data_IF_091922443916
#
_entry.id   IF_091922443916
#
_cell.length_a   1.000
_cell.length_b   1.000
_cell.length_c   1.000
_cell.angle_alpha   90.00
_cell.angle_beta   90.00
_cell.angle_gamma   90.00
#
_symmetry.space_group_name_H-M   'P 1'
#
loop_
_entity.id
_entity.type
_entity.pdbx_description
1 polymer ?
#
# COMPACT_ATOMS: atom_id res chain seq x y z
N UNK A 1 -33.30 32.95 71.42
CA UNK A 1 -33.91 33.33 70.30
C UNK A 1 -33.76 32.24 68.94
N UNK A 2 -34.44 31.85 68.43
CA UNK A 2 -34.53 31.10 67.16
C UNK A 2 -34.06 31.45 66.08
N UNK A 3 -33.44 30.91 65.18
CA UNK A 3 -32.22 31.22 64.26
C UNK A 3 -33.29 30.19 63.31
N UNK A 4 -33.66 31.29 62.09
CA UNK A 4 -34.06 30.47 61.07
C UNK A 4 -33.31 30.06 59.91
N UNK A 5 -33.48 28.68 59.60
CA UNK A 5 -32.66 28.30 58.09
C UNK A 5 -33.06 28.68 56.78
N UNK A 6 -32.99 29.53 56.45
CA UNK A 6 -33.04 29.64 55.04
C UNK A 6 -32.50 28.77 54.15
N UNK A 7 -33.39 28.22 52.99
CA UNK A 7 -32.90 27.58 52.26
C UNK A 7 -32.88 28.72 51.20
N UNK A 8 -31.73 28.25 49.63
CA UNK A 8 -31.69 29.19 48.81
C UNK A 8 -31.65 27.59 47.80
N UNK A 9 -32.80 27.58 46.90
CA UNK A 9 -33.45 26.72 45.89
C UNK A 9 -32.49 27.14 44.37
N UNK A 10 -31.44 26.46 44.29
CA UNK A 10 -30.75 26.08 42.95
C UNK A 10 -31.42 26.02 41.64
N UNK A 11 -31.84 27.52 40.84
CA UNK A 11 -32.61 26.82 39.46
C UNK A 11 -31.74 26.05 38.51
N UNK A 12 -31.87 25.09 38.01
CA UNK A 12 -31.03 24.77 37.20
C UNK A 12 -31.51 24.80 35.95
N UNK A 13 -30.92 25.97 34.94
CA UNK A 13 -31.10 26.14 33.91
C UNK A 13 -30.72 24.89 32.79
N UNK A 14 -32.04 24.45 32.40
CA UNK A 14 -31.81 23.60 31.22
C UNK A 14 -31.91 24.29 29.88
N UNK A 15 -30.71 23.90 29.22
CA UNK A 15 -30.42 24.59 27.60
C UNK A 15 -31.13 23.48 26.91
N UNK A 16 -32.13 23.73 26.16
CA UNK A 16 -32.27 22.98 25.61
C UNK A 16 -31.64 23.05 23.95
N UNK A 17 -31.13 22.16 23.13
CA UNK A 17 -29.80 22.63 22.09
C UNK A 17 -31.81 21.96 20.86
N UNK A 18 -31.72 22.92 20.18
CA UNK A 18 -32.31 22.78 19.43
C UNK A 18 -31.21 22.10 18.14
N UNK A 19 -32.00 21.48 17.89
CA UNK A 19 -31.55 20.69 16.57
C UNK A 19 -31.71 21.40 15.28
N UNK A 20 -30.82 22.28 14.73
CA UNK A 20 -30.50 22.41 13.32
C UNK A 20 -30.72 21.21 12.60
N UNK A 21 -31.54 21.68 11.36
CA UNK A 21 -31.36 20.34 10.02
C UNK A 21 -29.95 20.74 9.28
N UNK A 22 -29.60 20.14 9.13
CA UNK A 22 -28.32 20.68 8.03
C UNK A 22 -28.51 21.35 6.63
N UNK A 23 -28.00 22.69 6.60
CA UNK A 23 -28.63 23.21 5.85
C UNK A 23 -28.59 22.71 4.25
N UNK A 24 -29.45 22.87 3.12
CA UNK A 24 -29.56 22.19 2.12
C UNK A 24 -28.20 22.45 1.42
N UNK A 25 -27.46 23.80 1.49
CA UNK A 25 -26.15 23.49 0.90
C UNK A 25 -24.90 22.79 1.24
N UNK A 26 -25.00 22.36 1.85
CA UNK A 26 -24.17 21.26 2.67
C UNK A 26 -24.34 19.86 2.35
N UNK A 27 -25.56 19.85 1.84
CA UNK A 27 -25.57 18.29 1.13
C UNK A 27 -25.59 18.17 -0.25
N UNK A 28 -25.45 19.63 -0.99
CA UNK A 28 -25.33 19.49 -2.45
C UNK A 28 -24.17 19.91 -2.98
N UNK A 29 -23.05 20.49 -1.74
CA UNK A 29 -21.47 20.46 -2.17
C UNK A 29 -20.82 18.56 -1.74
N UNK A 30 -21.44 17.91 -1.13
CA UNK A 30 -20.63 17.09 -0.46
C UNK A 30 -21.35 15.89 -2.01
N UNK A 31 -22.75 16.15 -2.27
CA UNK A 31 -22.98 15.08 -3.68
C UNK A 31 -22.15 15.59 -4.50
N UNK A 32 -21.72 17.29 -5.14
CA UNK A 32 -21.09 17.36 -6.10
C UNK A 32 -19.58 16.54 -6.45
N UNK A 33 -18.77 16.07 -5.18
CA UNK A 33 -17.55 15.67 -5.41
C UNK A 33 -17.82 14.17 -5.68
N UNK A 34 -19.42 13.58 -5.39
CA UNK A 34 -19.67 12.07 -5.72
C UNK A 34 -19.44 11.91 -7.41
N UNK A 35 -20.16 12.96 -8.18
CA UNK A 35 -20.29 12.76 -9.62
C UNK A 35 -19.14 13.29 -10.60
N UNK A 36 -17.69 13.80 -9.59
CA UNK A 36 -16.80 13.80 -10.76
C UNK A 36 -16.14 12.82 -11.22
N UNK A 37 -16.39 12.77 -13.07
CA UNK A 37 -15.13 11.75 -13.58
C UNK A 37 -14.35 11.55 -13.29
N UNK A 38 -13.74 10.56 -13.00
CA UNK A 38 -12.13 10.42 -12.64
C UNK A 38 -11.12 10.74 -13.07
N UNK A 39 -10.35 11.39 -12.84
CA UNK A 39 -8.95 12.20 -13.29
C UNK A 39 -8.19 11.03 -14.02
N UNK A 40 -7.55 11.34 -15.25
CA UNK A 40 -7.11 10.03 -16.46
C UNK A 40 -5.64 10.18 -15.18
N UNK A 41 -5.22 11.28 -15.65
CA UNK A 41 -3.79 11.37 -14.89
C UNK A 41 -3.46 10.32 -13.63
N UNK A 42 -4.16 10.77 -12.84
CA UNK A 42 -4.29 9.80 -11.31
C UNK A 42 -4.67 8.79 -11.89
N UNK A 43 -5.20 7.76 -12.62
CA UNK A 43 -5.78 6.33 -12.88
C UNK A 43 -4.19 5.82 -13.38
N UNK A 44 -4.00 6.67 -14.60
CA UNK A 44 -2.75 6.47 -15.02
C UNK A 44 -1.55 5.96 -14.35
N UNK A 45 -1.14 6.93 -13.27
CA UNK A 45 -0.62 7.19 -12.08
C UNK A 45 -0.40 5.61 -11.04
N UNK A 46 -1.50 5.67 -10.57
CA UNK A 46 -1.80 4.44 -9.73
C UNK A 46 -1.26 3.39 -10.91
N UNK A 47 -1.89 2.51 -11.95
CA UNK A 47 -1.56 1.68 -12.74
C UNK A 47 0.15 2.03 -13.49
N UNK A 48 0.82 2.89 -12.89
CA UNK A 48 2.19 3.10 -13.10
C UNK A 48 2.66 3.47 -14.91
N UNK A 49 1.84 3.76 -15.26
CA UNK A 49 2.21 4.54 -16.40
C UNK A 49 2.81 5.58 -16.41
N UNK A 50 3.92 5.77 -16.05
CA UNK A 50 4.83 7.22 -16.44
C UNK A 50 6.39 6.70 -16.13
N UNK A 51 6.71 7.97 -15.85
CA UNK A 51 8.13 7.30 -15.98
C UNK A 51 9.14 8.41 -14.75
N UNK A 52 9.63 7.43 -13.92
CA UNK A 52 9.55 8.11 -12.47
C UNK A 52 10.88 9.25 -12.38
N UNK A 53 11.76 8.95 -12.92
CA UNK A 53 12.87 10.06 -13.66
C UNK A 53 12.44 11.35 -14.05
N UNK A 54 11.39 11.50 -14.77
CA UNK A 54 10.73 12.10 -15.28
C UNK A 54 9.62 12.95 -14.77
N UNK A 55 9.49 12.71 -13.60
CA UNK A 55 8.31 13.25 -12.42
C UNK A 55 9.03 13.77 -11.20
N UNK A 56 8.50 15.11 -10.99
CA UNK A 56 9.34 16.38 -10.25
C UNK A 56 8.60 15.91 -8.99
N UNK A 57 7.64 14.66 -8.41
CA UNK A 57 7.36 14.41 -7.13
C UNK A 57 8.48 13.33 -7.00
N UNK A 58 9.15 12.45 -7.28
CA UNK A 58 10.23 11.27 -7.38
C UNK A 58 11.60 11.91 -7.20
N UNK A 59 12.38 11.15 -6.22
CA UNK A 59 13.65 11.38 -5.77
C UNK A 59 14.32 9.81 -6.38
N UNK A 60 15.82 10.11 -7.10
CA UNK A 60 16.84 8.86 -7.00
C UNK A 60 16.88 8.45 -5.93
N UNK A 61 16.93 7.67 -5.12
CA UNK A 61 17.67 7.15 -3.42
C UNK A 61 18.94 7.06 -3.87
N UNK A 62 19.72 7.34 -2.66
CA UNK A 62 21.38 7.19 -2.76
C UNK A 62 21.47 6.28 -2.66
N UNK A 63 23.00 6.18 -3.35
CA UNK A 63 23.36 4.67 -3.14
C UNK A 63 23.77 3.75 -1.60
N UNK A 64 23.62 4.45 -0.82
CA UNK A 64 24.14 4.06 0.34
C UNK A 64 22.93 3.14 1.12
N UNK A 65 21.83 3.57 0.89
CA UNK A 65 20.46 3.08 0.84
C UNK A 65 20.04 1.77 0.07
N UNK A 66 20.38 1.39 -0.65
CA UNK A 66 19.79 0.40 -1.50
C UNK A 66 21.21 -0.37 -2.44
N UNK A 67 20.77 -1.38 -2.72
CA UNK A 67 21.39 -2.26 -3.35
C UNK A 67 21.53 -2.36 -4.58
N UNK A 68 21.42 -1.26 -5.29
CA UNK A 68 21.74 -0.72 -6.92
C UNK A 68 21.34 0.52 -7.09
N UNK A 69 21.42 0.79 -8.14
CA UNK A 69 21.54 2.33 -8.31
C UNK A 69 19.93 2.45 -9.30
N UNK A 70 19.76 3.45 -9.61
CA UNK A 70 18.29 3.93 -10.69
C UNK A 70 17.23 3.37 -9.58
N UNK A 71 17.00 3.20 -8.42
CA UNK A 71 15.61 3.43 -7.81
C UNK A 71 15.07 4.57 -7.35
N UNK A 72 13.84 4.96 -7.24
CA UNK A 72 13.10 6.10 -7.24
C UNK A 72 12.13 5.60 -6.04
N UNK A 73 11.47 7.18 -5.66
CA UNK A 73 10.98 7.22 -4.60
C UNK A 73 10.09 8.43 -4.63
N UNK A 74 8.92 8.19 -4.37
CA UNK A 74 8.45 9.46 -3.85
C UNK A 74 9.19 10.31 -2.95
N UNK A 75 9.54 11.75 -3.36
CA UNK A 75 10.04 12.64 -2.06
C UNK A 75 10.53 12.51 -1.03
N UNK A 76 8.45 12.74 -0.92
CA UNK A 76 7.99 12.69 0.74
C UNK A 76 8.47 11.22 1.40
N UNK A 77 7.83 9.90 0.75
CA UNK A 77 7.93 8.89 1.79
C UNK A 77 10.41 8.72 1.36
N UNK A 78 10.71 8.75 0.57
CA UNK A 78 12.46 8.99 0.66
C UNK A 78 12.65 10.13 1.85
N UNK A 79 12.36 11.02 2.13
CA UNK A 79 12.47 12.27 3.49
C UNK A 79 12.32 11.14 4.97
N UNK A 80 10.58 10.53 4.40
CA UNK A 80 10.54 9.78 5.76
C UNK A 80 11.43 8.56 6.13
N UNK A 81 11.83 7.33 4.87
CA UNK A 81 12.73 6.72 4.69
C UNK A 81 14.13 6.81 5.42
N UNK A 82 14.92 8.08 4.91
CA UNK A 82 15.86 8.81 5.23
C UNK A 82 16.23 8.79 7.07
N UNK A 83 14.96 9.29 7.73
CA UNK A 83 14.89 9.51 9.07
C UNK A 83 15.09 7.98 10.01
N UNK A 84 13.73 7.31 9.09
CA UNK A 84 13.95 5.21 9.46
C UNK A 84 15.47 4.98 9.62
N UNK A 85 16.02 4.76 8.41
CA UNK A 85 17.34 4.64 8.14
C UNK A 85 18.48 5.03 9.31
N UNK A 86 17.91 6.26 9.56
CA UNK A 86 19.27 6.92 10.61
C UNK A 86 18.80 6.23 11.89
N UNK A 87 17.23 6.37 12.08
CA UNK A 87 17.33 5.59 13.37
C UNK A 87 17.58 4.09 13.65
N UNK A 88 17.20 3.20 12.82
CA UNK A 88 17.57 2.01 12.65
C UNK A 88 19.28 1.78 12.60
N UNK A 89 19.56 2.26 11.98
CA UNK A 89 21.34 2.41 11.91
C UNK A 89 22.10 2.58 13.30
N UNK A 90 21.55 3.52 14.04
CA UNK A 90 21.92 4.31 15.85
C UNK A 90 21.19 2.62 16.61
N UNK A 91 20.46 1.62 16.19
CA UNK A 91 20.06 0.95 16.89
C UNK A 91 20.91 -0.48 16.57
N UNK A 92 22.17 -0.08 15.48
CA UNK A 92 22.64 -1.58 14.73
C UNK A 92 22.26 -2.36 13.68
N UNK A 93 21.07 -1.47 13.22
CA UNK A 93 19.99 -2.19 12.65
C UNK A 93 20.28 -1.77 10.99
N UNK A 94 21.03 -2.28 9.97
CA UNK A 94 21.53 -2.06 8.80
C UNK A 94 19.73 -2.31 7.69
N UNK A 95 19.50 -1.14 7.17
CA UNK A 95 18.47 -1.46 5.86
C UNK A 95 18.88 -1.02 4.74
N UNK A 96 18.39 -1.82 4.40
CA UNK A 96 18.51 -1.78 2.84
C UNK A 96 18.07 -2.05 1.47
N UNK A 97 17.19 -1.36 0.72
CA UNK A 97 16.20 -0.94 -0.68
C UNK A 97 16.79 -2.31 -1.09
N UNK A 98 15.97 -2.77 -1.49
CA UNK A 98 15.88 -3.95 -2.87
C UNK A 98 15.84 -3.48 -3.85
N UNK A 99 14.20 -2.90 -3.98
CA UNK A 99 13.05 -2.32 -4.85
C UNK A 99 12.51 -1.67 -4.13
N UNK A 100 11.90 -0.58 -4.88
CA UNK A 100 11.17 0.64 -4.84
C UNK A 100 10.62 0.42 -6.34
N UNK A 101 10.07 2.22 -6.23
CA UNK A 101 9.16 2.44 -7.75
C UNK A 101 9.33 1.79 -8.98
N UNK A 102 8.47 1.00 -9.30
CA UNK A 102 8.42 0.18 -10.35
C UNK A 102 7.14 1.10 -11.88
N UNK A 103 7.47 1.35 -12.63
CA UNK A 103 6.38 1.52 -13.47
C UNK A 103 5.73 0.29 -14.59
N UNK A 104 5.15 0.70 -14.84
CA UNK A 104 3.88 -0.20 -15.78
C UNK A 104 4.77 -1.33 -15.99
N UNK A 105 6.07 -0.64 -17.48
CA UNK A 105 6.92 -1.79 -18.47
C UNK A 105 8.07 -2.59 -17.74
N UNK A 106 8.12 -2.07 -16.45
CA UNK A 106 9.16 -2.66 -15.18
C UNK A 106 7.99 -3.77 -14.70
N UNK A 107 7.39 -3.75 -14.51
CA UNK A 107 6.09 -4.53 -13.56
C UNK A 107 5.92 -5.85 -14.68
N UNK A 108 5.44 -5.50 -15.96
CA UNK A 108 5.21 -5.88 -16.93
C UNK A 108 6.47 -6.97 -17.21
N UNK A 109 7.46 -6.74 -17.45
CA UNK A 109 8.63 -7.49 -17.92
C UNK A 109 8.73 -8.62 -16.43
N UNK A 110 8.05 -8.34 -15.17
CA UNK A 110 8.54 -9.48 -14.75
C UNK A 110 7.82 -10.41 -14.55
N UNK A 111 6.42 -9.79 -14.80
CA UNK A 111 5.53 -10.43 -14.67
C UNK A 111 5.37 -11.49 -16.17
N UNK A 112 5.73 -10.90 -16.87
CA UNK A 112 5.83 -12.19 -18.27
C UNK A 112 6.69 -12.95 -18.30
N UNK A 113 7.69 -12.85 -18.07
CA UNK A 113 8.79 -13.58 -17.10
C UNK A 113 8.56 -15.08 -16.58
N UNK A 114 7.60 -14.60 -15.43
CA UNK A 114 6.77 -15.69 -14.34
C UNK A 114 5.97 -16.44 -15.22
N UNK A 115 5.06 -15.45 -15.78
CA UNK A 115 3.59 -15.96 -16.87
C UNK A 115 4.06 -16.96 -17.81
N UNK A 116 5.55 -16.53 -18.86
CA UNK A 116 6.34 -17.78 -19.94
C UNK A 116 7.02 -18.93 -19.16
N UNK A 117 7.43 -18.90 -17.59
CA UNK A 117 7.74 -20.08 -17.43
C UNK A 117 9.56 -19.62 -17.46
N UNK A 118 9.76 -18.66 -17.83
CA UNK A 118 11.31 -18.20 -17.86
C UNK A 118 11.71 -17.52 -16.77
N UNK A 119 10.79 -17.17 -15.95
CA UNK A 119 11.61 -17.76 -13.99
C UNK A 119 10.52 -18.34 -13.25
N UNK A 120 11.44 -19.17 -12.91
CA UNK A 120 10.76 -19.90 -11.51
C UNK A 120 9.96 -19.44 -10.70
N UNK A 121 8.96 -19.93 -10.31
CA UNK A 121 7.92 -19.28 -9.09
C UNK A 121 8.72 -19.43 -7.44
N UNK A 122 8.52 -18.63 -6.55
CA UNK A 122 9.31 -18.61 -5.32
C UNK A 122 8.83 -20.13 -4.76
N UNK A 123 7.86 -20.47 -4.90
CA UNK A 123 7.49 -22.14 -4.70
C UNK A 123 8.28 -23.27 -5.83
N UNK A 124 8.76 -22.90 -6.31
CA UNK A 124 9.62 -23.87 -7.09
C UNK A 124 8.56 -24.23 -8.73
N UNK A 125 7.75 -23.80 -8.65
CA UNK A 125 6.81 -24.18 -9.63
C UNK A 125 7.13 -23.70 -10.88
N UNK A 126 7.17 -24.29 -12.22
CA UNK A 126 6.70 -23.13 -13.57
C UNK A 126 5.48 -23.11 -13.89
N UNK A 127 5.38 -21.70 -13.87
CA UNK A 127 3.96 -21.07 -13.83
C UNK A 127 3.21 -21.62 -15.44
N UNK A 128 3.87 -21.44 -16.24
CA UNK A 128 3.59 -22.04 -17.99
C UNK A 128 3.33 -23.33 -18.03
N UNK A 129 4.44 -24.05 -17.42
CA UNK A 129 4.48 -25.82 -17.49
C UNK A 129 3.39 -25.92 -16.73
N UNK A 130 3.00 -25.78 -15.33
CA UNK A 130 2.40 -26.52 -14.39
C UNK A 130 0.69 -26.27 -14.15
N UNK A 131 0.57 -24.82 -14.74
CA UNK A 131 -0.41 -24.44 -15.29
C UNK A 131 -1.19 -24.07 -15.62
N UNK A 132 -2.12 -24.91 -16.57
CA UNK A 132 -2.70 -24.82 -18.00
C UNK A 132 -3.89 -23.63 -17.97
N UNK A 133 -4.71 -23.53 -16.70
CA UNK A 133 -5.83 -22.93 -16.91
C UNK A 133 -4.97 -21.31 -16.38
N UNK A 134 -5.24 -20.19 -17.25
CA UNK A 134 -4.89 -18.72 -17.05
C UNK A 134 -5.43 -18.38 -15.87
N UNK A 135 -6.28 -18.37 -15.18
CA UNK A 135 -6.68 -17.69 -13.75
C UNK A 135 -6.24 -18.64 -12.44
N UNK A 136 -5.75 -20.04 -12.69
CA UNK A 136 -5.02 -20.80 -11.60
C UNK A 136 -3.14 -19.96 -12.16
N UNK A 137 -3.40 -19.97 -12.90
CA UNK A 137 -1.85 -19.55 -13.54
C UNK A 137 -1.06 -18.01 -12.83
N UNK A 138 -2.40 -16.99 -12.96
CA UNK A 138 -2.48 -15.81 -12.64
C UNK A 138 -2.58 -15.66 -11.09
N UNK A 139 -3.28 -16.50 -10.04
CA UNK A 139 -3.38 -16.12 -8.90
C UNK A 139 -2.14 -17.01 -7.92
N UNK A 140 -1.34 -18.08 -8.93
CA UNK A 140 -0.35 -18.52 -8.69
C UNK A 140 1.28 -17.67 -8.54
N UNK A 141 1.14 -16.44 -9.65
CA UNK A 141 2.00 -15.88 -9.35
C UNK A 141 2.02 -14.47 -8.92
N UNK A 142 0.41 -14.02 -8.50
CA UNK A 142 -0.11 -13.31 -7.55
C UNK A 142 -0.07 -13.67 -6.09
N UNK A 143 0.88 -14.86 -5.84
CA UNK A 143 1.21 -15.10 -4.49
C UNK A 143 1.74 -14.34 -3.87
N UNK A 144 3.14 -13.85 -4.64
CA UNK A 144 4.19 -12.70 -4.36
C UNK A 144 4.31 -11.84 -5.25
N UNK A 145 4.12 -11.55 -6.50
CA UNK A 145 4.50 -10.39 -7.82
C UNK A 145 2.77 -9.94 -8.33
N UNK A 146 2.81 -8.74 -7.90
CA UNK A 146 1.55 -7.96 -8.84
C UNK A 146 1.38 -8.23 -10.46
N UNK A 147 0.22 -8.04 -10.79
CA UNK A 147 -0.16 -7.89 -12.23
C UNK A 147 0.38 -6.69 -12.54
N UNK A 148 0.46 -5.89 -13.69
CA UNK A 148 1.50 -4.75 -13.95
C UNK A 148 -0.06 -3.84 -14.42
N UNK A 149 -0.21 -2.80 -13.51
CA UNK A 149 -1.21 -1.95 -13.35
C UNK A 149 -1.76 -2.26 -11.85
N UNK A 150 -1.16 -3.16 -11.19
CA UNK A 150 -1.86 -3.56 -9.83
C UNK A 150 -0.74 -3.35 -8.66
N UNK A 151 0.41 -2.85 -8.60
CA UNK A 151 1.54 -2.81 -7.89
C UNK A 151 1.41 -1.61 -7.03
N UNK A 152 1.32 -2.02 -5.74
CA UNK A 152 1.93 -0.69 -5.36
C UNK A 152 3.12 0.52 -4.71
N UNK A 153 4.12 -0.33 -5.78
CA UNK A 153 5.55 -0.21 -6.46
C UNK A 153 5.20 1.20 -7.20
N UNK A 154 4.11 0.99 -8.09
CA UNK A 154 3.64 2.27 -8.90
C UNK A 154 3.74 3.49 -8.60
N UNK A 155 3.09 3.40 -6.88
CA UNK A 155 2.60 4.74 -6.37
C UNK A 155 4.12 5.58 -5.93
N UNK A 156 5.38 4.71 -5.78
CA UNK A 156 6.50 5.45 -4.90
C UNK A 156 6.67 5.14 -3.56
N UNK A 157 5.27 4.57 -2.86
CA UNK A 157 5.64 4.98 -1.79
C UNK A 157 5.97 3.44 -0.80
N UNK A 158 6.03 2.69 -1.64
CA UNK A 158 6.53 1.44 -1.55
C UNK A 158 7.83 0.74 -1.95
N UNK A 159 8.30 -0.07 -0.50
CA UNK A 159 9.98 -0.39 -0.86
C UNK A 159 10.04 -1.84 -0.37
N UNK A 160 10.90 -2.53 -1.07
CA UNK A 160 11.10 -3.67 -0.27
C UNK A 160 12.75 -3.95 0.36
N UNK A 161 12.99 -4.76 1.36
CA UNK A 161 14.06 -4.19 2.57
C UNK A 161 14.54 -5.94 2.42
N UNK A 162 16.36 -5.25 2.31
CA UNK A 162 17.28 -6.68 2.35
C UNK A 162 16.64 -8.14 2.27
N UNK A 163 15.57 -8.72 2.13
CA UNK A 163 15.48 -10.36 1.54
C UNK A 163 14.08 -9.98 1.02
N UNK A 164 14.03 -11.27 0.07
CA UNK A 164 12.36 -11.44 -0.38
C UNK A 164 11.98 -12.57 -0.49
N UNK A 165 12.70 -13.33 0.78
CA UNK A 165 12.24 -14.59 2.04
C UNK A 165 12.18 -14.46 3.17
N UNK A 166 11.03 -14.91 3.60
CA UNK A 166 10.10 -14.64 4.81
C UNK A 166 11.02 -15.77 5.87
N UNK A 167 11.95 -16.78 5.51
CA UNK A 167 12.72 -16.98 6.49
C UNK A 167 13.91 -16.86 6.64
N UNK A 168 14.59 -15.51 5.92
CA UNK A 168 15.54 -14.86 6.61
C UNK A 168 15.36 -13.95 7.39
N UNK A 169 13.62 -13.25 7.45
CA UNK A 169 13.47 -12.59 8.81
C UNK A 169 12.75 -13.29 9.79
N UNK A 170 13.14 -14.43 9.88
CA UNK A 170 12.84 -15.16 11.09
C UNK A 170 13.45 -15.90 11.95
N UNK A 171 15.17 -15.31 11.66
CA UNK A 171 16.29 -15.97 12.70
C UNK A 171 17.33 -14.95 11.94
N UNK A 172 18.44 -14.77 13.02
CA UNK A 172 19.59 -14.02 13.01
C UNK A 172 19.43 -12.47 13.09
N UNK A 173 20.18 -11.70 12.29
CA UNK A 173 19.95 -10.51 11.68
C UNK A 173 18.68 -10.58 11.57
N UNK A 174 18.17 -10.68 10.31
CA UNK A 174 16.82 -10.77 9.81
C UNK A 174 15.71 -10.57 11.00
N UNK A 175 15.48 -11.21 11.96
CA UNK A 175 14.89 -11.45 13.02
C UNK A 175 15.03 -10.67 13.88
N UNK A 176 15.98 -10.00 14.06
CA UNK A 176 15.77 -8.80 14.93
C UNK A 176 15.74 -7.38 13.75
N UNK A 177 16.14 -6.96 12.39
CA UNK A 177 15.74 -5.94 11.90
C UNK A 177 14.10 -5.92 11.65
N UNK A 178 13.59 -7.77 11.72
CA UNK A 178 12.10 -7.50 11.09
C UNK A 178 10.93 -6.93 12.82
N UNK A 179 11.73 -7.04 13.88
CA UNK A 179 11.32 -6.70 14.98
C UNK A 179 11.11 -5.58 14.98
N UNK A 180 12.70 -4.75 15.11
CA UNK A 180 12.89 -3.37 14.76
C UNK A 180 11.71 -2.53 13.99
N UNK A 181 11.56 -3.71 12.97
CA UNK A 181 10.58 -2.46 11.66
C UNK A 181 8.74 -2.59 12.18
N UNK A 182 8.45 -4.17 13.01
CA UNK A 182 7.25 -4.13 13.21
C UNK A 182 7.34 -3.17 14.53
N UNK A 183 7.98 -2.43 15.28
CA UNK A 183 7.99 -1.62 16.80
C UNK A 183 7.94 -0.29 15.80
N UNK A 184 9.31 0.00 15.11
CA UNK A 184 9.73 1.23 14.64
C UNK A 184 8.86 2.01 13.81
N UNK A 185 8.28 1.23 12.44
CA UNK A 185 8.39 1.55 10.97
C UNK A 185 7.19 2.96 11.30
N UNK A 186 6.09 2.47 12.01
CA UNK A 186 4.88 3.23 12.14
C UNK A 186 5.18 4.96 12.63
N UNK A 187 6.13 5.20 13.15
CA UNK A 187 6.80 6.55 14.13
C UNK A 187 7.01 6.92 12.75
N UNK A 188 7.78 6.47 11.72
CA UNK A 188 8.21 6.86 10.32
C UNK A 188 7.24 7.43 9.18
N UNK A 189 5.87 6.66 9.84
CA UNK A 189 4.63 6.94 8.93
C UNK A 189 4.93 5.50 7.76
N UNK A 190 5.39 4.53 8.22
CA UNK A 190 5.79 3.26 7.35
C UNK A 190 4.78 2.07 7.96
N UNK A 191 4.04 1.12 6.87
CA UNK A 191 2.92 0.00 7.60
C UNK A 191 3.59 -0.84 6.89
N UNK A 192 3.36 -2.22 7.00
CA UNK A 192 3.33 -3.71 6.35
C UNK A 192 2.05 -3.31 5.53
N UNK A 193 1.64 -3.80 4.31
CA UNK A 193 1.10 -4.17 3.97
C UNK A 193 -0.05 -5.42 3.81
N UNK A 194 1.30 -6.15 3.80
CA UNK A 194 1.01 -7.19 3.36
C UNK A 194 1.70 -8.51 4.48
N UNK A 195 0.74 -8.90 5.29
CA UNK A 195 0.48 -9.29 6.61
C UNK A 195 0.31 -10.68 6.58
N UNK A 196 0.13 -11.70 7.90
CA UNK A 196 -0.23 -12.80 7.47
C UNK A 196 -1.62 -12.70 7.06
N UNK A 197 -2.15 -13.92 6.26
CA UNK A 197 -3.17 -14.12 5.94
C UNK A 197 -4.45 -14.38 6.88
N UNK A 198 -5.38 -14.40 7.20
CA UNK A 198 -6.14 -14.54 8.13
C UNK A 198 -7.38 -13.54 8.25
N UNK A 199 -8.43 -13.87 9.02
CA UNK A 199 -9.80 -13.36 9.23
C UNK A 199 -9.84 -11.83 9.06
N UNK A 200 -8.55 -10.96 9.48
CA UNK A 200 -8.83 -9.79 9.05
C UNK A 200 -7.79 -9.16 7.92
N UNK A 201 -7.41 -10.15 7.05
CA UNK A 201 -6.90 -9.75 5.64
C UNK A 201 -6.65 -11.39 5.09
N UNK A 202 -8.03 -11.35 4.34
CA UNK A 202 -8.26 -12.75 3.73
C UNK A 202 -7.18 -12.83 2.32
N UNK A 203 -7.43 -11.73 1.91
CA UNK A 203 -6.97 -11.73 0.77
C UNK A 203 -5.59 -11.01 0.26
N UNK A 204 -5.32 -10.85 -1.13
CA UNK A 204 -4.72 -10.26 -1.67
C UNK A 204 -2.94 -11.14 -1.85
N UNK A 205 -1.82 -10.64 -1.76
CA UNK A 205 -0.31 -11.46 -1.44
C UNK A 205 -0.41 -11.69 -0.39
N UNK A 206 0.34 -13.10 -0.54
CA UNK A 206 0.72 -13.76 1.01
C UNK A 206 1.84 -13.07 1.93
N UNK A 207 2.10 -13.51 3.00
CA UNK A 207 3.31 -12.47 3.63
C UNK A 207 4.07 -11.73 2.91
N UNK A 208 4.62 -10.65 3.04
CA UNK A 208 5.46 -10.02 2.86
C UNK A 208 6.46 -9.32 4.08
N UNK A 209 7.42 -10.09 4.28
CA UNK A 209 8.18 -9.15 5.68
C UNK A 209 8.96 -8.45 5.19
N UNK A 210 9.38 -8.22 3.95
CA UNK A 210 10.35 -7.12 3.23
C UNK A 210 9.38 -5.69 2.78
N UNK A 211 8.17 -6.22 2.58
CA UNK A 211 7.43 -4.92 2.23
C UNK A 211 6.63 -3.60 2.90
N UNK A 212 7.13 -2.41 2.64
CA UNK A 212 7.02 -1.57 3.50
C UNK A 212 6.34 -0.30 3.03
N UNK A 213 4.17 0.14 3.00
CA UNK A 213 4.26 1.29 2.49
C UNK A 213 4.08 2.64 3.00
N UNK A 214 4.63 3.58 2.39
CA UNK A 214 4.20 5.23 3.17
C UNK A 214 3.13 5.55 3.34
N UNK A 215 1.95 5.81 4.30
CA UNK A 215 0.83 5.09 4.48
C UNK A 215 0.40 6.95 4.25
N UNK A 216 1.41 7.79 4.64
CA UNK A 216 0.66 9.72 4.80
C UNK A 216 0.15 10.11 3.08
N UNK A 217 0.99 9.01 2.07
CA UNK A 217 0.03 9.15 0.62
C UNK A 217 -0.43 7.72 0.01
N UNK A 218 -0.07 6.56 0.71
CA UNK A 218 -0.57 5.88 -0.15
C UNK A 218 -2.19 5.05 0.69
N UNK A 219 -2.14 5.81 1.30
CA UNK A 219 -3.91 5.76 1.68
C UNK A 219 -5.07 6.46 1.43
N UNK A 220 -4.71 7.80 0.60
CA UNK A 220 -5.21 8.37 -0.64
C UNK A 220 -5.41 8.01 -1.97
N UNK A 221 -4.21 7.38 -1.90
CA UNK A 221 -3.85 6.47 -3.49
C UNK A 221 -5.25 5.48 -3.38
N UNK A 222 -4.85 4.51 -2.22
CA UNK A 222 -5.80 3.42 -2.14
C UNK A 222 -7.26 3.85 -1.87
N UNK A 223 -7.72 4.97 -1.49
CA UNK A 223 -9.04 5.66 -1.57
C UNK A 223 -9.09 5.78 -2.88
N UNK A 224 -8.94 6.87 -3.76
CA UNK A 224 -8.82 6.58 -5.13
C UNK A 224 -8.98 4.99 -6.05
N UNK A 225 -8.03 4.12 -5.43
CA UNK A 225 -8.16 3.21 -6.41
C UNK A 225 -9.62 2.64 -5.86
N UNK A 226 -9.97 2.11 -5.07
CA UNK A 226 -10.88 1.78 -4.12
C UNK A 226 -12.44 2.08 -4.90
N UNK A 227 -12.16 3.63 -5.71
CA UNK A 227 -13.61 4.59 -5.64
C UNK A 227 -13.19 4.22 -7.98
N UNK A 228 -12.56 4.13 -8.51
CA UNK A 228 -12.29 4.29 -9.84
C UNK A 228 -11.42 3.64 -10.45
N UNK A 229 -10.44 2.54 -10.15
CA UNK A 229 -10.14 1.71 -10.51
C UNK A 229 -11.17 0.75 -10.53
N UNK A 230 -11.24 -0.15 -12.05
CA UNK A 230 -11.81 -1.35 -12.04
C UNK A 230 -10.91 -2.35 -12.54
N UNK A 231 -11.39 -3.93 -12.39
CA UNK A 231 -11.06 -4.96 -12.84
C UNK A 231 -10.27 -4.62 -15.00
N UNK A 232 -11.25 -4.34 -15.36
CA UNK A 232 -11.59 -4.21 -16.79
C UNK A 232 -10.20 -3.48 -17.69
N UNK A 233 -9.57 -1.76 -16.34
CA UNK A 233 -8.22 -1.37 -16.49
C UNK A 233 -7.23 -2.00 -16.51
N UNK A 234 -7.13 -3.06 -15.70
CA UNK A 234 -5.86 -3.83 -15.82
C UNK A 234 -5.51 -4.65 -16.94
N UNK A 235 -5.01 -4.37 -18.06
CA UNK A 235 -5.16 -4.97 -19.62
C UNK A 235 -2.93 -4.53 -20.14
N UNK A 236 -3.19 -5.13 -21.10
CA UNK A 236 -1.56 -4.83 -21.60
C UNK A 236 -0.29 -5.72 -21.60
N UNK A 237 -1.03 -6.91 -20.89
CA UNK A 237 0.15 -7.89 -20.73
C UNK A 237 -0.01 -8.93 -21.23
N UNK A 238 0.61 -10.30 -20.97
CA UNK A 238 -0.02 -11.72 -20.98
C UNK A 238 -0.66 -12.34 -19.82
N UNK A 239 -1.86 -12.69 -20.50
CA UNK A 239 -2.90 -12.84 -18.67
C UNK A 239 -3.92 -11.73 -18.52
N UNK A 240 -3.45 -10.92 -18.64
CA UNK A 240 -4.52 -9.44 -18.26
C UNK A 240 -6.35 -9.75 -18.45
N UNK A 241 -6.25 -10.63 -19.35
CA UNK A 241 -7.73 -11.40 -19.57
C UNK A 241 -8.85 -11.76 -18.30
N UNK A 242 -7.68 -12.25 -17.22
CA UNK A 242 -7.92 -12.96 -15.66
C UNK A 242 -8.44 -11.60 -15.06
N UNK A 243 -7.76 -10.62 -15.13
CA UNK A 243 -8.13 -9.33 -14.04
C UNK A 243 -9.29 -9.22 -13.33
N UNK A 244 -10.61 -9.75 -14.23
CA UNK A 244 -12.04 -9.46 -13.64
C UNK A 244 -11.92 -10.87 -13.35
N UNK A 245 -11.92 -11.87 -13.60
CA UNK A 245 -12.53 -13.10 -13.45
C UNK A 245 -11.64 -13.29 -11.31
N UNK A 246 -10.70 -12.72 -11.82
CA UNK A 246 -9.92 -13.00 -10.02
C UNK A 246 -10.44 -11.64 -9.36
N UNK A 247 -10.85 -10.63 -9.59
CA UNK A 247 -11.91 -9.66 -9.31
C UNK A 247 -9.94 -8.99 -8.52
N UNK A 248 -8.92 -8.21 -9.21
CA UNK A 248 -7.56 -8.06 -9.16
C UNK A 248 -7.43 -6.80 -8.58
N UNK A 249 -8.61 -6.09 -8.19
CA UNK A 249 -8.89 -4.49 -7.85
C UNK A 249 -8.84 -4.93 -6.27
N UNK A 250 -10.23 -5.43 -6.05
CA UNK A 250 -10.73 -5.90 -4.62
C UNK A 250 -9.39 -6.59 -3.68
N UNK A 251 -9.26 -7.72 -4.54
CA UNK A 251 -8.69 -8.55 -4.16
C UNK A 251 -7.28 -8.30 -3.86
N UNK A 252 -6.78 -8.07 -4.53
CA UNK A 252 -4.86 -7.68 -4.29
C UNK A 252 -4.45 -6.44 -4.52
N UNK A 253 -5.48 -5.25 -4.93
CA UNK A 253 -4.55 -3.63 -4.69
C UNK A 253 -5.94 -3.33 -3.22
N UNK A 254 -6.48 -3.68 -3.16
CA UNK A 254 -7.36 -3.16 -1.43
C UNK A 254 -7.36 -4.64 -0.78
N UNK A 255 -6.81 -5.51 -0.98
CA UNK A 255 -6.61 -6.48 -0.34
C UNK A 255 -5.57 -6.74 0.75
N UNK A 256 -5.60 -5.44 1.76
CA UNK A 256 -3.90 -5.16 2.64
C UNK A 256 -4.58 -4.75 3.54
N UNK A 257 -3.48 -4.95 5.18
CA UNK A 257 -3.81 -5.00 6.43
C UNK A 257 -4.33 -3.62 6.51
N UNK A 258 -5.62 -3.73 7.65
CA UNK A 258 -6.12 -2.29 7.75
C UNK A 258 -5.64 -1.44 8.85
N UNK A 259 -4.36 -2.07 9.31
CA UNK A 259 -3.64 -1.19 10.09
C UNK A 259 -3.03 -0.14 9.01
N UNK A 260 -3.18 -0.49 8.09
CA UNK A 260 -2.49 0.18 6.47
C UNK A 260 -3.47 1.11 5.51
N UNK A 261 -4.28 1.54 6.64
CA UNK A 261 -5.81 2.47 5.87
C UNK A 261 -6.32 3.39 7.16
N UNK A 262 -5.76 4.77 6.99
CA UNK A 262 -6.43 5.22 7.98
C UNK A 262 -7.45 5.53 8.03
#
# INVERSE_FOLDING_TARGET
MLKTFLYLFAILNIVACKNERPSKSVTEHAQNIIDAAPDTAILNYLMGHFIPDSNENFVLIQPKHANRSGMYLRTEAYEAFNKMYDAALKDGIKLEIISATRNFDYQKGIWERKWSGQTILSSGENASLDFNNDSLRARKILEYSSMPGTSRHHWGTDFDLNNLENAWFEKGEGLKLFNWLEKNASLYGFCRPYTRKGDARPEGYNEEKWHWSYTPLSDSLTEYASRYLTNEMISGFLGSQTSEQINVVHNYILGIDHSCNH
#
